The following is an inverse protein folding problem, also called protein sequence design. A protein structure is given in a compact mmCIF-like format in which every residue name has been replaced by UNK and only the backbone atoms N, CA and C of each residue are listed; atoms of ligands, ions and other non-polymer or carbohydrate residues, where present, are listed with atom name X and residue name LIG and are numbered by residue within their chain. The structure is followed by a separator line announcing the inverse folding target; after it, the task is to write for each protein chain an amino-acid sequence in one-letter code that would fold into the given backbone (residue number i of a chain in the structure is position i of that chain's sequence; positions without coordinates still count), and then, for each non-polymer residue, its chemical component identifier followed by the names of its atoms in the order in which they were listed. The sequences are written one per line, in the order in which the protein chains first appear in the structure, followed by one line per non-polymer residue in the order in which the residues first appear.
data_IF_123741696078
#
_entry.id   IF_123741696078
#
_cell.length_a   1.000
_cell.length_b   1.000
_cell.length_c   1.000
_cell.angle_alpha   90.00
_cell.angle_beta   90.00
_cell.angle_gamma   90.00
#
_symmetry.space_group_name_H-M   'P 1'
#
loop_
_entity.id
_entity.type
_entity.pdbx_description
1 polymer ?
#
# COMPACT_ATOMS: atom_id res chain seq x y z
N UNK A 1 2.10 10.08 15.40
CA UNK A 1 2.76 9.55 14.29
C UNK A 1 2.95 10.88 13.55
N UNK A 2 3.65 11.58 13.27
CA UNK A 2 4.18 12.81 12.54
C UNK A 2 4.91 12.27 10.64
N UNK A 3 3.88 12.96 10.12
CA UNK A 3 4.42 12.55 8.68
C UNK A 3 5.70 13.63 8.01
N UNK A 4 6.76 12.65 7.58
CA UNK A 4 7.84 12.92 7.16
C UNK A 4 8.19 12.68 5.81
N UNK A 5 8.32 13.78 5.03
CA UNK A 5 8.70 13.02 3.46
C UNK A 5 10.14 13.04 3.58
N UNK A 6 10.51 11.65 2.74
CA UNK A 6 11.94 11.26 2.62
C UNK A 6 12.50 11.15 1.76
N UNK A 7 13.35 11.94 1.48
CA UNK A 7 14.29 11.92 0.30
C UNK A 7 15.02 10.60 -0.32
N UNK A 8 15.29 9.41 0.54
CA UNK A 8 15.68 8.42 0.21
C UNK A 8 15.56 7.58 1.11
N UNK A 9 15.59 5.76 0.59
CA UNK A 9 15.59 4.78 0.83
C UNK A 9 16.06 4.45 2.85
N UNK A 10 16.70 5.37 3.02
CA UNK A 10 17.92 4.82 4.15
C UNK A 10 17.05 5.74 5.35
N UNK A 11 16.47 6.67 5.04
CA UNK A 11 14.93 7.08 6.20
C UNK A 11 13.97 6.46 6.40
N UNK A 12 14.14 5.61 5.77
CA UNK A 12 12.87 4.49 6.31
C UNK A 12 12.64 3.21 7.55
N UNK A 13 13.91 4.08 7.88
CA UNK A 13 14.17 3.49 9.61
C UNK A 13 13.35 3.95 10.72
N UNK A 14 12.44 3.24 11.37
CA UNK A 14 11.82 3.76 12.34
C UNK A 14 10.40 4.28 11.85
N UNK A 15 9.69 3.93 10.44
CA UNK A 15 8.71 4.51 9.71
C UNK A 15 7.84 3.34 10.24
N UNK A 16 6.16 3.28 10.90
CA UNK A 16 5.43 1.73 10.80
C UNK A 16 4.71 1.89 9.14
N UNK A 17 4.43 3.38 8.48
CA UNK A 17 3.33 3.68 7.28
C UNK A 17 4.54 4.21 6.34
N UNK A 18 4.78 4.04 4.72
CA UNK A 18 5.29 4.30 3.65
C UNK A 18 4.15 4.48 2.65
N UNK A 19 3.85 5.85 2.45
CA UNK A 19 3.03 6.52 1.61
C UNK A 19 3.88 6.67 -0.16
N UNK A 20 3.45 6.04 -0.83
CA UNK A 20 4.44 5.38 -1.93
C UNK A 20 3.62 6.40 -3.41
N UNK A 21 4.00 8.06 -3.54
CA UNK A 21 3.02 8.58 -4.64
C UNK A 21 3.37 8.09 -6.06
N UNK A 22 1.88 8.16 -7.10
CA UNK A 22 1.97 7.90 -8.14
C UNK A 22 3.07 8.23 -9.51
N UNK A 23 3.52 9.31 -8.80
CA UNK A 23 4.48 10.54 -9.86
C UNK A 23 6.05 9.55 -9.59
N UNK A 24 6.08 8.49 -9.03
CA UNK A 24 7.23 7.56 -8.95
C UNK A 24 7.46 7.19 -10.30
N UNK A 25 8.24 6.34 -11.10
CA UNK A 25 8.49 5.68 -11.98
C UNK A 25 8.60 4.25 -11.54
N UNK A 26 7.42 3.41 -12.47
CA UNK A 26 7.63 2.19 -11.80
C UNK A 26 8.91 1.29 -11.22
N UNK A 27 9.82 1.18 -11.82
CA UNK A 27 11.35 0.73 -11.68
C UNK A 27 11.25 1.29 -9.81
N UNK A 28 10.97 2.50 -9.71
CA UNK A 28 11.84 2.99 -8.39
C UNK A 28 10.42 3.02 -7.14
N UNK A 29 9.27 2.46 -7.85
CA UNK A 29 8.21 1.93 -7.09
C UNK A 29 8.91 0.31 -6.30
N UNK A 30 9.17 -0.29 -7.40
CA UNK A 30 9.60 -1.80 -7.09
C UNK A 30 10.89 -2.03 -6.39
N UNK A 31 11.48 -0.70 -6.55
CA UNK A 31 13.09 -1.00 -5.85
C UNK A 31 12.49 -0.72 -4.19
N UNK A 32 11.54 0.60 -4.04
CA UNK A 32 10.87 0.39 -2.77
C UNK A 32 10.39 -0.38 -1.87
N UNK A 33 9.49 -1.12 -3.14
CA UNK A 33 8.45 -2.54 -2.10
C UNK A 33 9.39 -2.98 -2.15
N UNK A 34 10.74 -3.19 -2.60
CA UNK A 34 11.40 -4.45 -2.52
C UNK A 34 12.21 -4.56 -1.18
N UNK A 35 12.86 -2.76 -0.97
CA UNK A 35 13.54 -2.63 -0.10
C UNK A 35 12.49 -2.82 1.22
N UNK A 36 11.61 -2.40 1.47
CA UNK A 36 10.41 -2.22 2.57
C UNK A 36 9.60 -3.23 2.74
N UNK A 37 9.90 -4.03 2.53
CA UNK A 37 9.31 -5.56 2.23
C UNK A 37 9.18 -6.33 3.94
N UNK A 38 8.10 -6.28 4.12
CA UNK A 38 7.78 -7.36 5.55
C UNK A 38 8.01 -6.50 6.20
N UNK A 39 8.64 -4.88 6.30
CA UNK A 39 9.08 -4.43 7.98
C UNK A 39 8.23 -3.16 7.90
N UNK A 40 7.13 -2.85 6.98
CA UNK A 40 6.65 -1.33 6.92
C UNK A 40 5.16 -1.69 6.19
N UNK A 41 4.15 -0.85 6.58
CA UNK A 41 2.76 -1.01 5.60
C UNK A 41 3.33 0.34 4.28
N UNK A 42 3.20 -0.14 3.34
CA UNK A 42 3.53 0.43 1.70
C UNK A 42 1.72 0.74 1.67
N UNK A 43 1.61 2.15 0.92
CA UNK A 43 0.49 2.99 0.85
C UNK A 43 0.94 3.36 -0.38
N UNK A 44 0.13 3.00 -1.74
CA UNK A 44 0.20 3.06 -3.09
C UNK A 44 -1.02 3.95 -3.41
N UNK A 45 -0.61 4.96 -4.99
CA UNK A 45 -2.40 5.07 -5.48
C UNK A 45 -2.08 5.11 -6.96
N UNK A 46 -1.49 3.82 -7.37
CA UNK A 46 -0.80 2.95 -8.62
C UNK A 46 -1.53 1.80 -9.23
N UNK A 47 -1.91 2.39 -10.31
CA UNK A 47 -2.48 0.66 -10.96
C UNK A 47 -1.45 -0.45 -10.77
N UNK A 48 -1.31 -1.61 -10.26
CA UNK A 48 -0.70 -2.64 -10.40
C UNK A 48 0.09 -2.45 -9.06
N UNK A 49 0.03 -1.77 -8.52
CA UNK A 49 0.69 -1.58 -6.84
C UNK A 49 0.45 -2.64 -6.16
N UNK A 50 -0.48 -3.47 -5.73
CA UNK A 50 -0.50 -4.84 -5.19
C UNK A 50 0.08 -5.72 -5.78
N UNK A 51 0.26 -6.17 -6.92
CA UNK A 51 0.85 -7.16 -7.76
C UNK A 51 2.36 -6.74 -8.01
N UNK A 52 2.78 -6.03 -7.44
CA UNK A 52 4.50 -5.12 -7.51
C UNK A 52 5.08 -5.66 -5.83
N UNK A 53 3.84 -5.74 -5.02
CA UNK A 53 4.23 -6.77 -3.77
C UNK A 53 4.25 -5.30 -2.70
N UNK A 54 3.27 -4.19 -2.86
CA UNK A 54 2.26 -3.22 -2.18
C UNK A 54 1.59 -4.31 -1.23
N UNK A 55 1.27 -3.45 0.40
CA UNK A 55 0.18 -3.88 1.10
C UNK A 55 -1.23 -2.95 0.51
N UNK A 56 -1.41 -2.15 0.55
CA UNK A 56 -2.81 -1.25 0.49
C UNK A 56 -2.70 -0.37 -1.24
N UNK A 57 -3.00 0.01 -1.24
CA UNK A 57 -3.66 0.39 -2.86
C UNK A 57 -4.60 1.57 -3.06
N UNK A 58 -4.32 3.10 -3.28
CA UNK A 58 -5.61 3.94 -3.47
C UNK A 58 -6.26 3.87 -4.81
N UNK A 59 -7.49 3.13 -5.25
CA UNK A 59 -7.71 3.52 -6.99
C UNK A 59 -8.80 4.25 -7.09
N UNK A 60 -8.83 4.90 -7.97
CA UNK A 60 -10.01 5.93 -8.11
C UNK A 60 -11.41 4.75 -8.68
N UNK A 61 -12.33 4.98 -8.23
CA UNK A 61 -13.60 4.48 -8.60
C UNK A 61 -14.48 5.44 -8.73
N UNK A 62 -14.96 5.73 -9.99
CA UNK A 62 -15.94 6.54 -10.36
C UNK A 62 -15.34 8.14 -9.80
N UNK A 63 -15.98 8.52 -8.68
CA UNK A 63 -15.59 9.91 -8.17
C UNK A 63 -15.39 9.63 -6.68
N UNK A 64 -15.32 8.29 -5.79
CA UNK A 64 -15.03 8.22 -5.11
C UNK A 64 -13.56 7.24 -4.64
N UNK A 65 -12.42 7.68 -3.74
CA UNK A 65 -11.68 6.97 -3.49
C UNK A 65 -11.91 5.25 -3.26
N UNK A 66 -11.37 4.68 -3.15
CA UNK A 66 -11.59 3.35 -2.85
C UNK A 66 -10.38 2.33 -2.83
N UNK A 67 -9.91 1.11 -2.18
CA UNK A 67 -9.00 0.59 -2.30
C UNK A 67 -8.88 -0.30 -2.58
N UNK A 68 -7.63 -1.15 -2.94
CA UNK A 68 -7.42 -2.34 -2.92
C UNK A 68 -6.29 -3.14 -1.75
N UNK A 69 -6.54 -4.01 -1.50
CA UNK A 69 -5.13 -4.70 -0.50
C UNK A 69 -4.82 -6.05 -0.31
N UNK A 70 -3.29 -6.46 -0.33
CA UNK A 70 -2.59 -7.68 0.08
C UNK A 70 -3.16 -8.39 1.15
N UNK A 71 -4.33 -9.20 1.16
CA UNK A 71 -4.87 -9.52 2.32
C UNK A 71 -3.86 -10.80 2.46
N UNK A 72 -3.30 -11.62 1.92
CA UNK A 72 -2.15 -12.18 2.85
C UNK A 72 -1.14 -12.26 3.69
N UNK A 73 -0.86 -10.46 2.92
CA UNK A 73 0.41 -9.72 3.40
C UNK A 73 -0.12 -8.87 4.66
N UNK A 74 -0.99 -8.63 4.89
CA UNK A 74 -1.63 -8.08 5.94
C UNK A 74 -2.40 -8.71 7.04
N UNK A 75 -2.71 -10.04 6.52
CA UNK A 75 -2.94 -11.00 7.59
C UNK A 75 -1.75 -11.45 8.26
N UNK A 76 -0.41 -11.91 7.56
CA UNK A 76 0.52 -11.68 7.90
C UNK A 76 1.18 -10.78 8.99
N UNK A 77 0.87 -9.69 8.32
CA UNK A 77 1.30 -8.52 9.38
C UNK A 77 0.94 -8.18 10.85
N UNK A 78 -0.61 -8.91 11.06
CA UNK A 78 -1.44 -8.40 11.69
C UNK A 78 -1.97 -7.11 11.69
N UNK A 79 -1.74 -6.05 10.68
CA UNK A 79 -2.29 -4.98 10.48
C UNK A 79 -3.45 -4.08 10.32
N UNK A 80 -3.97 -5.30 9.74
CA UNK A 80 -5.45 -4.62 9.30
C UNK A 80 -6.28 -6.45 9.21
N UNK A 81 -6.81 -6.30 10.48
CA UNK A 81 -8.50 -7.23 11.36
C UNK A 81 -9.54 -6.94 10.21
N UNK A 82 -9.32 -7.53 8.77
CA UNK A 82 -10.43 -7.26 7.81
C UNK A 82 -11.50 -8.50 8.57
N UNK A 83 -12.48 -7.44 9.23
CA UNK A 83 -14.04 -8.27 9.69
C UNK A 83 -14.76 -8.77 8.07
N UNK A 84 -14.33 -10.25 7.96
CA UNK A 84 -14.59 -10.65 6.59
C UNK A 84 -16.46 -10.26 6.66
N UNK A 85 -17.18 -9.25 6.51
CA UNK A 85 -18.44 -8.89 6.02
C UNK A 85 -18.54 -9.89 4.79
N UNK A 86 -18.62 -10.83 4.32
CA UNK A 86 -18.54 -11.53 2.94
C UNK A 86 -18.94 -10.31 2.26
N UNK A 87 -18.39 -9.93 0.86
CA UNK A 87 -18.88 -9.73 -0.38
C UNK A 87 -20.21 -10.26 -0.22
N UNK A 88 -21.18 -8.99 -0.24
CA UNK A 88 -22.59 -9.03 -0.46
C UNK A 88 -22.79 -7.51 -1.24
N UNK A 89 -23.01 -7.26 -2.67
CA UNK A 89 -23.52 -6.69 -3.49
C UNK A 89 -22.47 -5.74 -3.72
N UNK A 90 -21.99 -5.15 -5.29
CA UNK A 90 -22.50 -5.15 -5.79
C UNK A 90 -21.98 -5.33 -7.61
N UNK A 91 -22.71 -5.91 -8.51
CA UNK A 91 -22.60 -5.87 -9.69
C UNK A 91 -23.67 -4.37 -10.06
N UNK A 92 -22.84 -3.58 -10.47
CA UNK A 92 -23.22 -2.56 -11.61
C UNK A 92 -22.35 -2.67 -12.77
#
# INVERSE_FOLDING_TARGET
MIPKRLSGSHQVSGCHMLFISGKLKSQQITKILTKTKGKIITVGEVPGFIQKGGLLNFIMSKQHVRYEVNHSLAKKKGVIDICNKKQYDLQV
#
